data_IF_756285091076
#
_entry.id   IF_756285091076
#
_cell.length_a   1.000
_cell.length_b   1.000
_cell.length_c   1.000
_cell.angle_alpha   90.00
_cell.angle_beta   90.00
_cell.angle_gamma   90.00
#
_symmetry.space_group_name_H-M   'P 1'
#
loop_
_entity.id
_entity.type
_entity.pdbx_description
1 polymer ?
#
# COMPACT_ATOMS: atom_id res chain seq x y z
N UNK A 1 0.79 38.23 29.38
CA UNK A 1 1.45 36.92 28.77
C UNK A 1 1.31 35.45 29.35
N UNK A 2 0.49 34.82 28.94
CA UNK A 2 0.09 33.65 29.95
C UNK A 2 1.09 32.33 29.50
N UNK A 3 2.07 32.01 30.00
CA UNK A 3 2.98 30.71 29.65
C UNK A 3 1.73 29.40 30.14
N UNK A 4 1.84 28.68 29.02
CA UNK A 4 0.69 27.50 28.35
C UNK A 4 1.90 26.64 28.95
N UNK A 5 1.54 25.51 30.21
CA UNK A 5 2.47 24.56 30.78
C UNK A 5 2.87 23.80 30.20
N UNK A 6 4.39 23.31 29.72
CA UNK A 6 4.60 22.76 29.04
C UNK A 6 3.93 21.22 28.86
N UNK A 7 3.58 20.44 30.02
CA UNK A 7 2.41 19.58 29.76
C UNK A 7 1.28 19.76 28.62
N UNK A 8 0.76 20.83 28.46
CA UNK A 8 -0.33 21.02 27.99
C UNK A 8 0.26 20.94 26.34
N UNK A 9 1.46 21.30 26.05
CA UNK A 9 2.22 21.21 24.71
C UNK A 9 2.44 20.23 24.03
N UNK A 10 2.81 19.03 25.54
CA UNK A 10 3.19 17.96 24.98
C UNK A 10 1.91 16.68 24.62
N UNK A 11 1.00 17.21 25.26
CA UNK A 11 -0.17 16.31 25.10
C UNK A 11 -0.96 16.69 23.55
N UNK A 12 -0.93 18.01 22.96
CA UNK A 12 -1.47 18.43 22.08
C UNK A 12 -0.65 18.01 20.77
N UNK A 13 0.63 17.88 20.98
CA UNK A 13 1.44 16.67 19.66
C UNK A 13 1.17 15.64 19.99
N UNK A 14 1.05 14.71 20.96
CA UNK A 14 0.96 13.68 21.31
C UNK A 14 -0.74 12.82 19.99
N UNK A 15 -1.62 13.75 20.67
CA UNK A 15 -2.52 13.38 19.83
C UNK A 15 -2.78 13.96 18.50
N UNK A 16 -2.34 15.07 18.17
CA UNK A 16 -1.78 15.37 16.46
C UNK A 16 -0.96 14.14 15.72
N UNK A 17 -0.11 13.58 16.49
CA UNK A 17 0.57 12.58 15.63
C UNK A 17 -0.20 11.03 15.94
N UNK A 18 -1.46 10.94 16.96
CA UNK A 18 -2.05 9.83 16.98
C UNK A 18 -3.22 9.86 15.94
N UNK A 19 -3.64 11.22 15.82
CA UNK A 19 -4.62 11.82 14.27
C UNK A 19 -3.84 11.72 12.68
N UNK A 20 -2.29 11.63 12.92
CA UNK A 20 -2.17 11.61 11.95
C UNK A 20 -1.71 10.16 11.17
N UNK A 21 -1.67 8.97 11.81
CA UNK A 21 -1.29 7.50 12.06
C UNK A 21 -2.76 6.83 11.51
N UNK A 22 -3.92 7.94 11.32
CA UNK A 22 -5.26 6.98 11.09
C UNK A 22 -6.00 7.52 9.87
N UNK A 23 -5.01 7.64 9.02
CA UNK A 23 -5.21 8.40 7.49
C UNK A 23 -4.91 7.01 6.34
N UNK A 24 -4.06 5.81 6.73
CA UNK A 24 -3.59 5.03 5.73
C UNK A 24 -4.26 3.66 6.36
N UNK A 25 -5.52 3.35 5.89
CA UNK A 25 -6.16 2.01 6.26
C UNK A 25 -6.96 1.08 5.34
N UNK A 26 -6.11 0.39 4.55
CA UNK A 26 -6.33 -0.68 3.40
C UNK A 26 -6.82 -1.72 4.30
N UNK A 27 -7.31 -1.68 5.61
CA UNK A 27 -7.77 -2.96 6.65
C UNK A 27 -8.43 -2.62 7.65
N UNK A 28 -9.50 -3.79 8.08
CA UNK A 28 -10.01 -3.19 8.74
C UNK A 28 -9.46 -4.20 10.26
N UNK A 29 -9.58 -3.57 11.55
CA UNK A 29 -8.92 -4.50 12.67
C UNK A 29 -10.52 -4.85 13.59
N UNK A 30 -10.03 -6.25 13.74
CA UNK A 30 -11.02 -6.99 14.47
C UNK A 30 -10.74 -8.16 15.35
N UNK A 31 -11.36 -8.03 16.88
CA UNK A 31 -10.58 -8.69 17.62
C UNK A 31 -11.07 -10.45 17.51
N UNK A 32 -9.79 -11.40 18.25
CA UNK A 32 -9.56 -12.70 17.79
C UNK A 32 -8.96 -12.89 17.06
N UNK A 33 -9.47 -14.27 16.01
CA UNK A 33 -8.34 -14.62 15.24
C UNK A 33 -8.41 -14.43 13.43
N UNK A 34 -7.57 -14.79 13.10
CA UNK A 34 -7.77 -14.31 11.81
C UNK A 34 -9.04 -15.61 11.14
N UNK A 35 -9.93 -15.13 10.31
CA UNK A 35 -10.96 -16.12 9.49
C UNK A 35 -9.76 -16.97 8.43
N UNK A 36 -10.65 -18.04 8.18
CA UNK A 36 -9.89 -19.12 7.52
C UNK A 36 -10.37 -19.03 6.42
N UNK A 37 -9.71 -18.51 5.59
CA UNK A 37 -9.73 -18.53 4.44
C UNK A 37 -8.93 -19.47 3.45
N UNK A 38 -10.45 -20.41 2.76
CA UNK A 38 -9.88 -21.58 2.14
C UNK A 38 -8.94 -20.98 0.90
N UNK A 39 -7.77 -21.39 0.27
CA UNK A 39 -7.30 -21.28 -0.94
C UNK A 39 -7.72 -22.39 -2.05
N UNK A 40 -7.42 -21.43 -3.11
CA UNK A 40 -7.97 -21.93 -4.46
C UNK A 40 -7.53 -23.28 -4.87
N UNK A 41 -7.82 -24.40 -4.73
CA UNK A 41 -6.99 -25.59 -5.80
C UNK A 41 -6.91 -24.93 -7.30
N UNK A 42 -5.59 -25.85 -7.43
CA UNK A 42 -5.21 -26.18 -8.83
C UNK A 42 -4.82 -24.35 -9.10
N UNK A 43 -4.85 -23.75 -8.26
CA UNK A 43 -3.85 -22.35 -8.76
C UNK A 43 -2.64 -22.05 -9.45
N UNK A 44 -2.22 -21.56 -10.28
CA UNK A 44 -1.72 -21.18 -11.24
C UNK A 44 -0.81 -20.14 -10.95
N UNK A 45 0.18 -19.46 -9.96
CA UNK A 45 1.22 -18.68 -10.17
C UNK A 45 1.48 -17.88 -11.50
N UNK A 46 1.99 -18.42 -12.57
CA UNK A 46 2.12 -18.22 -13.66
C UNK A 46 0.92 -17.89 -14.19
N UNK A 47 -0.46 -17.84 -14.42
CA UNK A 47 -1.45 -17.30 -15.15
C UNK A 47 -1.91 -16.11 -14.11
N UNK A 48 -1.57 -15.87 -12.98
CA UNK A 48 -2.05 -15.02 -11.65
C UNK A 48 -0.87 -13.33 -12.09
N UNK A 49 0.40 -13.74 -12.62
CA UNK A 49 0.99 -12.36 -12.95
C UNK A 49 0.04 -11.29 -13.65
N UNK A 50 0.91 -10.80 -13.39
CA UNK A 50 0.52 -9.26 -14.55
C UNK A 50 -0.54 -8.63 -13.77
N UNK A 51 -1.10 -7.39 -14.52
CA UNK A 51 -1.88 -6.68 -14.10
C UNK A 51 -3.31 -6.45 -13.47
N UNK A 52 -3.74 -6.58 -12.35
CA UNK A 52 -4.96 -6.62 -11.53
C UNK A 52 -5.26 -5.18 -11.76
N UNK A 53 -6.59 -4.97 -11.84
CA UNK A 53 -7.71 -3.55 -11.39
C UNK A 53 -7.74 -3.50 -10.32
N UNK A 54 -8.04 -3.12 -9.28
CA UNK A 54 -8.83 -3.28 -7.65
C UNK A 54 -10.24 -2.52 -7.70
N UNK A 55 -11.01 -3.56 -7.97
CA UNK A 55 -12.40 -2.62 -8.27
C UNK A 55 -13.19 -2.65 -6.92
N UNK A 56 -12.98 -3.82 -5.81
CA UNK A 56 -13.63 -3.13 -4.46
C UNK A 56 -11.94 -3.57 -3.40
N UNK A 57 -12.25 -2.72 -2.02
CA UNK A 57 -11.04 -3.46 -1.50
C UNK A 57 -11.44 -2.73 0.20
N UNK A 58 -11.17 -3.38 0.89
CA UNK A 58 -11.24 -3.41 2.65
C UNK A 58 -10.99 -1.47 2.94
N UNK A 59 -11.92 -0.99 3.44
CA UNK A 59 -11.36 0.28 4.08
C UNK A 59 -10.39 1.30 3.29
N UNK A 60 -10.48 1.21 2.03
CA UNK A 60 -9.17 2.14 1.04
C UNK A 60 -10.62 3.61 0.86
N UNK A 61 -10.11 5.03 0.71
CA UNK A 61 -10.35 5.96 -0.12
C UNK A 61 -9.50 6.18 -1.04
N UNK A 62 -8.35 5.57 -1.63
CA UNK A 62 -7.31 5.59 -2.86
C UNK A 62 -8.36 5.21 -4.19
N UNK A 63 -8.48 5.74 -5.05
CA UNK A 63 -9.04 5.48 -6.38
C UNK A 63 -7.70 5.18 -7.35
N UNK A 64 -7.63 4.69 -8.62
CA UNK A 64 -7.02 4.42 -9.16
C UNK A 64 -6.45 3.08 -8.95
N UNK A 65 -6.81 2.63 -8.11
CA UNK A 65 -5.64 1.35 -7.15
C UNK A 65 -5.57 -0.10 -8.74
N UNK A 66 -4.06 -0.58 -8.70
CA UNK A 66 -4.10 -1.40 -9.33
C UNK A 66 -2.57 -2.38 -8.82
N UNK A 67 -2.74 -3.66 -8.87
CA UNK A 67 -1.77 -4.39 -8.25
C UNK A 67 -0.93 -4.90 -9.41
N UNK A 68 0.29 -4.76 -9.41
CA UNK A 68 1.02 -5.79 -10.64
C UNK A 68 1.76 -6.67 -10.00
N UNK A 69 1.67 -7.98 -10.67
CA UNK A 69 2.24 -8.90 -9.62
C UNK A 69 3.65 -9.41 -10.52
N UNK A 70 4.68 -9.50 -10.08
CA UNK A 70 5.77 -9.76 -11.04
C UNK A 70 6.87 -11.02 -10.29
N UNK A 71 7.27 -12.15 -11.16
CA UNK A 71 8.40 -12.84 -10.83
C UNK A 71 9.51 -12.37 -10.55
N UNK A 72 10.26 -12.55 -9.18
CA UNK A 72 11.46 -12.68 -8.68
C UNK A 72 12.34 -13.46 -9.49
N UNK A 73 13.04 -12.88 -10.54
CA UNK A 73 13.40 -13.78 -11.36
C UNK A 73 14.79 -14.32 -10.30
N UNK A 74 15.93 -13.96 -9.66
CA UNK A 74 16.43 -14.54 -8.76
C UNK A 74 16.26 -15.39 -7.54
N UNK A 75 15.19 -15.21 -6.72
CA UNK A 75 14.86 -16.26 -5.75
C UNK A 75 13.58 -17.27 -6.18
N UNK A 76 14.07 -18.32 -6.41
CA UNK A 76 12.54 -19.00 -6.57
C UNK A 76 11.13 -19.02 -5.63
N UNK A 77 10.39 -19.22 -5.64
CA UNK A 77 9.12 -18.89 -5.02
C UNK A 77 8.62 -18.01 -4.47
N UNK A 78 9.60 -16.83 -5.46
CA UNK A 78 9.06 -14.99 -4.76
C UNK A 78 8.52 -14.03 -5.98
N UNK A 79 7.69 -13.42 -5.77
CA UNK A 79 7.21 -12.63 -6.17
C UNK A 79 7.13 -11.16 -5.62
N UNK A 80 6.89 -10.37 -6.94
CA UNK A 80 6.36 -8.81 -6.48
C UNK A 80 5.17 -8.50 -6.19
N UNK A 81 4.09 -7.90 -5.36
CA UNK A 81 3.35 -7.34 -5.62
C UNK A 81 3.37 -5.69 -5.49
N UNK A 82 3.61 -5.05 -6.42
CA UNK A 82 3.41 -3.50 -6.27
C UNK A 82 1.89 -2.79 -6.58
N UNK A 83 1.69 -2.45 -5.70
CA UNK A 83 0.35 -1.68 -5.10
C UNK A 83 0.75 -0.24 -5.93
N UNK A 84 -0.22 0.34 -7.12
CA UNK A 84 0.03 2.00 -7.27
C UNK A 84 -1.52 2.35 -7.20
N UNK A 85 -1.43 3.46 -6.48
CA UNK A 85 -2.53 4.16 -6.34
C UNK A 85 -2.54 5.42 -6.58
N UNK A 86 -3.39 6.39 -6.85
CA UNK A 86 -3.97 7.60 -6.94
C UNK A 86 -4.64 7.96 -5.10
N UNK A 87 -4.47 8.54 -4.43
CA UNK A 87 -4.70 10.17 -3.65
C UNK A 87 -5.55 10.71 -4.39
N UNK A 88 -6.84 10.79 -4.05
CA UNK A 88 -7.12 12.39 -4.31
C UNK A 88 -6.70 13.19 -3.60
N UNK A 89 -6.55 14.76 -4.07
CA UNK A 89 -5.22 15.52 -3.59
C UNK A 89 -5.97 16.02 -2.47
N UNK A 90 -5.36 16.45 -1.48
CA UNK A 90 -5.88 17.52 -0.54
C UNK A 90 -6.38 18.34 -1.03
N UNK A 91 -7.65 18.88 -1.24
CA UNK A 91 -8.16 19.83 -2.01
C UNK A 91 -7.65 21.18 -2.46
N UNK A 92 -6.03 21.44 -2.54
CA UNK A 92 -5.63 22.93 -2.51
C UNK A 92 -4.57 22.28 -3.59
N UNK A 93 -4.17 21.30 -4.19
CA UNK A 93 -3.74 21.61 -5.60
C UNK A 93 -4.32 20.64 -6.72
N UNK A 94 -4.33 20.79 -7.98
CA UNK A 94 -4.69 19.81 -9.21
C UNK A 94 -3.44 18.62 -9.85
N UNK A 95 -2.67 18.81 -8.77
CA UNK A 95 -1.23 17.38 -8.88
C UNK A 95 -1.89 16.26 -8.81
N UNK A 96 -1.92 15.12 -9.73
CA UNK A 96 -2.16 13.74 -9.32
C UNK A 96 -0.77 13.39 -8.71
N UNK A 97 -0.94 12.64 -7.46
CA UNK A 97 0.33 11.66 -7.18
C UNK A 97 0.08 10.57 -7.77
N UNK A 98 1.16 9.63 -8.06
CA UNK A 98 0.82 8.56 -7.80
C UNK A 98 1.87 7.79 -7.21
N UNK A 99 1.07 6.48 -6.07
CA UNK A 99 2.17 5.94 -5.09
C UNK A 99 2.21 4.52 -5.31
N UNK A 100 3.37 4.45 -5.53
CA UNK A 100 3.89 2.87 -5.88
C UNK A 100 4.62 2.23 -4.68
N UNK A 101 3.81 1.06 -4.41
CA UNK A 101 4.34 0.41 -3.08
C UNK A 101 4.61 -1.23 -3.28
N UNK A 102 5.64 -1.43 -3.21
CA UNK A 102 6.18 -2.82 -3.58
C UNK A 102 5.98 -3.74 -2.62
N UNK A 103 5.64 -5.18 -2.22
CA UNK A 103 5.63 -5.80 -1.38
C UNK A 103 6.17 -7.20 -1.88
N UNK A 104 6.60 -8.15 -1.12
CA UNK A 104 7.24 -9.12 -1.37
C UNK A 104 6.55 -10.52 -1.16
N UNK A 105 5.70 -11.23 -2.56
CA UNK A 105 4.72 -12.35 -2.21
C UNK A 105 5.78 -13.77 -1.66
N UNK A 106 5.97 -14.89 -0.78
CA UNK A 106 6.46 -15.92 -0.97
C UNK A 106 5.44 -16.87 -0.97
N UNK A 107 5.74 -17.80 -1.82
CA UNK A 107 4.95 -19.25 -1.77
C UNK A 107 5.46 -19.80 -0.79
N UNK A 108 4.80 -20.31 0.36
CA UNK A 108 5.39 -20.82 1.43
C UNK A 108 5.20 -22.80 1.48
N UNK A 109 4.37 -23.24 0.52
CA UNK A 109 3.97 -24.31 0.47
C UNK A 109 3.24 -24.74 -1.26
N UNK A 110 4.54 -25.71 -1.93
CA UNK A 110 3.96 -25.70 -3.43
C UNK A 110 3.05 -26.61 -3.76
N UNK A 111 2.24 -27.39 -2.77
CA UNK A 111 1.95 -28.39 -2.90
C UNK A 111 0.09 -27.23 -2.76
N UNK A 112 0.24 -26.30 -2.13
CA UNK A 112 -1.02 -25.01 -1.93
C UNK A 112 -0.57 -23.26 -2.83
N UNK A 113 0.03 -23.44 -3.69
CA UNK A 113 -0.03 -22.46 -4.17
C UNK A 113 -0.41 -20.95 -3.72
N UNK A 114 -1.80 -20.79 -4.32
CA UNK A 114 -2.74 -19.87 -3.51
C UNK A 114 -2.31 -19.34 -2.38
N UNK A 115 -1.76 -20.47 -1.41
CA UNK A 115 -1.69 -19.55 0.10
C UNK A 115 -0.16 -19.35 0.06
N UNK A 116 0.04 -18.05 0.30
CA UNK A 116 1.36 -16.73 0.16
C UNK A 116 1.66 -16.52 1.35
N UNK A 117 2.65 -15.68 1.89
CA UNK A 117 3.20 -14.66 2.89
C UNK A 117 3.16 -13.70 1.95
N UNK A 118 2.33 -12.18 2.41
CA UNK A 118 2.99 -10.61 1.70
C UNK A 118 3.76 -10.18 2.93
N UNK A 119 5.13 -9.24 2.60
CA UNK A 119 5.77 -8.42 3.85
C UNK A 119 5.80 -6.78 2.40
N UNK A 120 5.38 -6.00 3.45
CA UNK A 120 5.72 -4.24 2.51
C UNK A 120 6.71 -3.70 3.80
N UNK A 121 7.80 -2.94 2.93
CA UNK A 121 9.02 -2.42 3.55
C UNK A 121 8.27 -1.07 4.82
N UNK A 122 7.25 -1.33 5.24
CA UNK A 122 6.78 -0.62 6.21
C UNK A 122 5.79 -1.10 7.14
N UNK A 123 5.67 -2.66 6.64
CA UNK A 123 4.74 -3.34 7.48
C UNK A 123 5.76 -3.80 9.15
N UNK A 124 5.74 -2.80 10.29
CA UNK A 124 6.26 -3.11 11.50
C UNK A 124 5.42 -4.16 12.34
N UNK A 125 4.56 -5.28 11.92
CA UNK A 125 4.06 -5.91 12.41
C UNK A 125 4.78 -7.23 11.71
N UNK A 126 5.71 -6.93 10.71
CA UNK A 126 5.89 -8.17 9.73
C UNK A 126 4.99 -8.97 8.54
N UNK A 127 5.22 -10.41 8.16
CA UNK A 127 4.67 -10.74 6.98
C UNK A 127 2.86 -10.77 7.69
N UNK A 128 2.09 -10.57 6.36
CA UNK A 128 0.60 -11.36 6.31
C UNK A 128 0.65 -12.08 5.59
N UNK A 129 -1.06 -12.90 6.51
CA UNK A 129 -0.91 -14.17 5.33
C UNK A 129 -1.47 -13.87 3.79
N UNK A 130 -1.20 -14.02 2.79
CA UNK A 130 -2.04 -13.28 1.43
C UNK A 130 -2.59 -14.83 0.38
N UNK A 131 -4.08 -14.77 0.79
CA UNK A 131 -4.29 -15.51 0.24
C UNK A 131 -5.33 -15.69 -0.81
N UNK A 132 -5.19 -16.28 -2.42
CA UNK A 132 -5.89 -15.96 -3.25
C UNK A 132 -7.19 -17.19 -3.37
N UNK A 133 -8.23 -16.85 -3.31
CA UNK A 133 -9.64 -17.88 -2.75
C UNK A 133 -10.41 -17.92 -4.14
N UNK A 134 -9.98 -17.04 -4.95
CA UNK A 134 -11.28 -17.82 -6.27
C UNK A 134 -10.64 -16.89 -7.52
N UNK A 135 -10.02 -17.23 -8.57
CA UNK A 135 -10.25 -16.86 -9.73
C UNK A 135 -10.36 -17.79 -11.34
N UNK A 136 -10.51 -16.64 -12.14
CA UNK A 136 -10.63 -17.26 -14.11
C UNK A 136 -9.11 -16.64 -14.69
N UNK A 137 -8.39 -16.43 -13.60
CA UNK A 137 -7.09 -16.26 -14.31
C UNK A 137 -7.52 -14.60 -15.27
N UNK A 138 -8.46 -14.52 -16.47
CA UNK A 138 -8.49 -13.74 -17.03
C UNK A 138 -9.39 -12.73 -17.03
N UNK A 139 -10.40 -12.81 -16.23
CA UNK A 139 -11.74 -11.87 -15.93
C UNK A 139 -11.70 -11.31 -14.20
N UNK A 140 -11.52 -12.05 -13.47
CA UNK A 140 -11.43 -11.68 -11.98
C UNK A 140 -10.56 -12.44 -11.15
N UNK A 141 -10.55 -12.39 -9.40
CA UNK A 141 -9.93 -12.84 -8.94
C UNK A 141 -10.44 -12.01 -7.34
N UNK A 142 -10.69 -12.80 -6.43
CA UNK A 142 -10.76 -12.53 -5.13
C UNK A 142 -9.40 -12.81 -3.93
N UNK A 143 -8.81 -11.85 -3.59
CA UNK A 143 -8.02 -12.43 -2.30
C UNK A 143 -8.22 -11.64 -0.82
N UNK A 144 -7.53 -12.35 -0.22
CA UNK A 144 -7.57 -11.94 1.34
C UNK A 144 -6.08 -12.43 1.76
N UNK A 145 -6.07 -11.04 2.59
CA UNK A 145 -4.97 -11.18 3.84
C UNK A 145 -5.43 -10.50 4.61
N UNK A 146 -4.70 -11.62 5.91
CA UNK A 146 -4.61 -11.15 7.15
C UNK A 146 -3.64 -11.38 7.89
N UNK A 147 -3.08 -10.45 9.00
CA UNK A 147 -1.96 -10.40 10.16
C UNK A 147 -3.01 -10.21 11.43
N UNK A 148 -2.02 -11.26 11.81
CA UNK A 148 -2.30 -11.23 13.52
C UNK A 148 -1.85 -10.62 14.08
N UNK A 149 -2.59 -9.35 15.23
CA UNK A 149 -1.23 -8.57 15.79
C UNK A 149 -2.02 -8.60 17.27
N UNK A 150 -1.45 -8.45 18.17
CA UNK A 150 -1.73 -8.01 19.75
C UNK A 150 -3.09 -7.91 20.07
N UNK A 151 -4.00 -8.70 20.58
CA UNK A 151 -5.55 -8.60 21.03
C UNK A 151 -6.23 -8.98 19.41
N UNK A 152 -6.22 -9.17 18.46
CA UNK A 152 -6.59 -9.46 17.49
C UNK A 152 -5.99 -9.49 15.91
N UNK A 153 -6.82 -9.13 15.24
CA UNK A 153 -5.86 -9.12 13.68
C UNK A 153 -6.36 -7.90 13.06
N UNK A 154 -5.73 -7.38 11.95
CA UNK A 154 -6.18 -6.52 10.42
C UNK A 154 -6.06 -7.74 9.39
N UNK A 155 -6.85 -7.81 8.81
CA UNK A 155 -7.67 -8.09 7.57
C UNK A 155 -8.20 -6.84 6.39
N UNK A 156 -7.74 -7.65 5.24
CA UNK A 156 -8.16 -7.03 4.27
C UNK A 156 -9.10 -8.15 2.96
N UNK A 157 -9.73 -7.71 2.45
CA UNK A 157 -10.27 -8.22 1.12
C UNK A 157 -10.15 -7.59 0.05
N UNK A 158 -9.59 -8.26 -1.08
CA UNK A 158 -9.52 -7.12 -2.41
C UNK A 158 -10.44 -8.33 -2.93
N UNK A 159 -11.47 -7.61 -4.42
CA UNK A 159 -11.81 -7.88 -5.71
C UNK A 159 -10.98 -7.14 -6.49
N UNK A 160 -10.15 -8.02 -7.61
CA UNK A 160 -9.29 -7.78 -8.48
C UNK A 160 -10.27 -8.28 -9.88
N UNK A 161 -10.37 -7.46 -11.02
CA UNK A 161 -10.47 -7.47 -12.29
C UNK A 161 -8.94 -7.40 -13.03
N UNK A 162 -9.25 -7.67 -14.61
CA UNK A 162 -8.64 -7.68 -15.60
C UNK A 162 -8.69 -6.46 -16.67
N UNK A 163 -10.43 -5.82 -16.47
CA UNK A 163 -10.58 -4.57 -16.98
C UNK A 163 -10.77 -3.42 -15.61
N UNK A 164 -10.72 -2.56 -15.91
CA UNK A 164 -11.22 -1.05 -14.95
C UNK A 164 -12.51 -1.27 -14.16
N UNK A 165 -12.83 -2.58 -14.97
CA UNK A 165 -14.63 -2.34 -14.19
C UNK A 165 -14.86 -3.88 -14.48
N UNK A 166 -16.02 -4.51 -13.58
CA UNK A 166 -16.39 -6.04 -13.32
C UNK A 166 -17.77 -6.16 -13.31
N UNK A 167 -18.35 -7.38 -14.05
CA UNK A 167 -19.71 -7.34 -13.78
C UNK A 167 -20.28 -7.58 -12.65
N UNK A 168 -21.36 -7.67 -12.09
CA UNK A 168 -22.01 -7.28 -11.13
C UNK A 168 -22.21 -9.25 -10.54
N UNK A 169 -21.92 -9.93 -11.80
CA UNK A 169 -22.17 -11.52 -11.38
C UNK A 169 -20.99 -11.84 -11.00
N UNK A 170 -19.63 -11.43 -11.07
CA UNK A 170 -18.45 -11.25 -10.40
C UNK A 170 -18.59 -11.22 -9.44
N UNK A 171 -18.59 -10.13 -8.88
CA UNK A 171 -18.58 -8.99 -7.76
C UNK A 171 -19.33 -9.90 -6.61
N UNK A 172 -20.37 -10.16 -6.77
CA UNK A 172 -21.79 -11.31 -5.93
C UNK A 172 -21.33 -12.02 -5.35
N UNK A 173 -20.42 -12.53 -6.50
CA UNK A 173 -20.41 -14.24 -6.48
C UNK A 173 -19.33 -14.34 -5.58
N UNK A 174 -17.85 -13.37 -5.39
CA UNK A 174 -16.74 -13.04 -4.89
C UNK A 174 -17.19 -12.46 -3.57
N UNK A 175 -18.66 -12.00 -3.67
CA UNK A 175 -18.88 -11.38 -2.30
C UNK A 175 -19.36 -12.35 -1.46
N UNK A 176 -19.95 -13.14 -2.15
CA UNK A 176 -20.48 -14.16 -1.10
C UNK A 176 -19.92 -14.97 -0.47
N UNK A 177 -18.92 -16.04 -1.83
CA UNK A 177 -18.05 -16.61 -1.43
C UNK A 177 -16.98 -15.52 -0.01
N UNK A 178 -16.59 -14.43 0.45
CA UNK A 178 -15.81 -13.78 1.16
C UNK A 178 -17.07 -13.56 2.74
N UNK A 179 -18.39 -13.56 2.14
CA UNK A 179 -19.44 -13.93 3.58
C UNK A 179 -19.20 -15.54 4.14
N UNK A 180 -19.03 -16.42 3.41
CA UNK A 180 -18.69 -17.85 3.69
C UNK A 180 -17.96 -17.98 4.25
N UNK A 181 -16.66 -17.38 4.53
CA UNK A 181 -15.67 -17.58 5.18
C UNK A 181 -15.74 -16.19 6.47
N UNK A 182 -17.10 -15.76 6.98
CA UNK A 182 -17.51 -15.03 7.85
C UNK A 182 -16.36 -13.56 7.80
N UNK A 183 -16.12 -13.51 6.30
CA UNK A 183 -15.41 -11.96 6.18
C UNK A 183 -16.61 -11.15 5.35
N UNK A 184 -16.70 -9.85 6.76
CA UNK A 184 -18.03 -8.94 6.39
C UNK A 184 -17.85 -8.37 4.90
N UNK A 185 -18.36 -8.49 3.78
CA UNK A 185 -18.95 -7.85 2.64
C UNK A 185 -18.73 -6.39 2.42
N UNK A 186 -19.16 -5.98 3.56
CA UNK A 186 -19.81 -4.74 3.87
C UNK A 186 -18.64 -3.81 3.95
N UNK A 187 -17.60 -4.48 4.55
CA UNK A 187 -16.31 -3.56 4.46
C UNK A 187 -15.84 -3.20 3.32
N UNK A 188 -16.16 -3.75 2.27
CA UNK A 188 -15.66 -3.31 0.79
C UNK A 188 -16.13 -1.68 0.69
N UNK A 189 -15.23 -1.08 0.22
CA UNK A 189 -15.05 -0.08 -0.29
C UNK A 189 -14.95 -0.13 -2.29
N UNK A 190 -16.13 0.72 -2.65
CA UNK A 190 -15.59 0.43 -4.19
C UNK A 190 -14.38 1.43 -4.91
N UNK A 191 -13.64 1.12 -5.30
CA UNK A 191 -12.18 1.62 -6.05
C UNK A 191 -12.95 2.35 -7.38
N UNK A 192 -12.63 3.94 -7.04
CA UNK A 192 -12.85 3.98 -8.66
C UNK A 192 -12.11 4.25 -9.56
N UNK A 193 -12.41 3.21 -10.28
CA UNK A 193 -11.00 2.84 -11.66
C UNK A 193 -11.36 4.46 -12.93
N UNK A 194 -12.49 5.74 -12.93
CA UNK A 194 -12.69 6.17 -14.14
C UNK A 194 -11.77 7.21 -13.80
N UNK A 195 -11.39 7.97 -15.07
CA UNK A 195 -10.47 9.39 -15.50
C UNK A 195 -8.95 8.96 -14.61
N UNK A 196 -8.67 7.44 -14.39
CA UNK A 196 -7.50 7.11 -14.21
C UNK A 196 -6.39 7.80 -15.11
N UNK A 197 -4.94 8.50 -14.84
CA UNK A 197 -4.54 8.51 -16.16
C UNK A 197 -3.52 7.40 -16.77
N UNK A 198 -3.04 7.46 -17.79
CA UNK A 198 -2.57 6.30 -18.35
C UNK A 198 -1.30 6.09 -18.02
N UNK A 199 -0.32 4.89 -18.03
CA UNK A 199 0.68 4.57 -17.47
C UNK A 199 1.99 5.61 -18.16
N UNK A 200 2.35 6.31 -17.00
CA UNK A 200 3.28 7.38 -17.63
C UNK A 200 2.83 8.96 -17.06
N UNK A 201 1.50 8.90 -17.67
CA UNK A 201 0.88 10.31 -17.20
C UNK A 201 0.64 10.88 -16.09
N UNK A 202 1.08 10.06 -15.09
CA UNK A 202 0.96 10.77 -13.74
C UNK A 202 2.58 11.29 -12.88
N UNK A 203 2.27 12.86 -12.41
CA UNK A 203 3.04 14.06 -12.31
C UNK A 203 3.98 13.28 -11.15
N UNK A 204 3.88 13.28 -10.08
CA UNK A 204 4.66 13.32 -9.02
C UNK A 204 4.50 11.68 -8.86
N UNK A 205 5.64 10.61 -8.59
CA UNK A 205 5.90 9.41 -8.57
C UNK A 205 6.57 9.02 -7.25
N UNK A 206 6.06 8.48 -6.00
CA UNK A 206 6.37 8.21 -4.86
C UNK A 206 6.75 6.50 -5.08
N UNK A 207 7.03 6.45 -5.15
CA UNK A 207 7.87 4.52 -5.13
C UNK A 207 8.25 4.01 -3.62
N UNK A 208 7.99 3.38 -3.11
CA UNK A 208 8.41 2.60 -1.63
C UNK A 208 8.48 1.05 -2.29
N UNK A 209 9.23 0.99 -2.37
CA UNK A 209 10.43 -1.25 -2.47
C UNK A 209 10.69 -1.63 -1.06
N UNK A 210 10.76 -2.81 -0.86
CA UNK A 210 11.56 -3.18 -0.49
C UNK A 210 12.91 -2.90 -0.08
N UNK A 211 13.74 -2.56 -1.19
CA UNK A 211 15.17 -1.74 -0.44
C UNK A 211 15.34 -0.20 -0.41
N UNK A 212 14.29 0.32 -0.21
CA UNK A 212 13.82 1.79 0.01
C UNK A 212 14.21 2.44 1.29
N UNK A 213 14.27 1.31 2.18
CA UNK A 213 14.43 1.48 3.90
C UNK A 213 15.96 0.62 4.14
N UNK A 214 16.39 0.11 2.84
CA UNK A 214 17.86 -0.40 3.27
C UNK A 214 19.01 0.61 3.97
N UNK A 215 19.93 0.09 4.99
CA UNK A 215 20.91 1.02 5.38
C UNK A 215 21.18 1.67 4.25
N UNK A 216 21.87 1.05 3.05
CA UNK A 216 22.82 1.96 1.56
C UNK A 216 21.69 3.10 1.67
N UNK A 217 20.50 3.19 1.19
CA UNK A 217 19.50 3.80 0.44
C UNK A 217 19.45 5.08 2.09
N UNK A 218 18.96 4.49 2.97
CA UNK A 218 19.25 5.57 3.99
C UNK A 218 20.02 6.44 3.78
N UNK A 219 21.52 5.61 4.64
CA UNK A 219 22.66 6.92 4.18
C UNK A 219 22.82 7.31 3.02
N UNK A 220 22.65 7.14 2.26
CA UNK A 220 22.88 8.17 0.92
C UNK A 220 21.26 9.22 0.86
N UNK A 221 20.45 8.78 1.16
CA UNK A 221 19.26 9.46 1.54
C UNK A 221 20.23 10.70 3.02
N UNK A 222 20.71 10.22 3.74
CA UNK A 222 21.32 11.35 5.15
C UNK A 222 22.18 12.26 4.14
N UNK A 223 23.13 11.58 3.49
CA UNK A 223 24.25 11.92 2.35
C UNK A 223 23.51 13.34 1.55
N UNK A 224 22.63 13.06 0.56
CA UNK A 224 22.09 14.04 -0.03
C UNK A 224 21.45 14.83 0.41
N UNK A 225 20.76 14.71 1.66
CA UNK A 225 20.11 16.15 2.61
C UNK A 225 21.23 16.97 3.10
N UNK A 226 22.41 16.01 3.41
CA UNK A 226 23.37 16.75 4.08
C UNK A 226 24.33 17.64 2.94
N UNK A 227 24.38 17.25 1.84
CA UNK A 227 24.57 17.88 0.68
C UNK A 227 23.95 19.30 0.38
N UNK A 228 22.66 18.82 0.12
CA UNK A 228 21.34 20.21 -0.23
C UNK A 228 21.48 21.38 0.68
N UNK A 229 22.03 20.72 2.29
CA UNK A 229 21.78 21.64 3.35
C UNK A 229 22.94 22.52 3.57
N UNK A 230 24.10 21.89 2.78
CA UNK A 230 25.54 22.63 2.92
C UNK A 230 25.82 23.53 1.66
N UNK A 231 24.72 22.95 0.38
CA UNK A 231 24.87 24.33 -0.59
C UNK A 231 24.20 24.96 -0.21
N UNK A 232 23.03 25.06 0.31
CA UNK A 232 22.07 26.24 0.79
C UNK A 232 22.31 26.96 1.68
N UNK A 233 23.49 26.67 2.60
CA UNK A 233 24.31 27.51 3.20
C UNK A 233 25.56 27.81 2.52
N UNK A 234 26.35 27.26 1.71
CA UNK A 234 27.35 27.84 1.20
C UNK A 234 26.73 29.46 0.18
N UNK A 235 25.17 29.25 -0.40
CA UNK A 235 25.01 29.78 -0.93
C UNK A 235 24.63 31.22 -0.42
N UNK A 236 24.04 31.03 1.40
CA UNK A 236 23.56 32.04 1.72
C UNK A 236 24.69 32.68 2.19
N UNK A 237 25.90 32.15 2.55
CA UNK A 237 26.95 33.00 2.55
C UNK A 237 27.83 33.51 2.08
N UNK A 238 27.46 32.91 0.57
CA UNK A 238 28.32 34.09 -0.34
C UNK A 238 27.54 35.41 -1.04
N UNK A 239 25.83 34.85 -0.84
CA UNK A 239 24.75 36.20 -0.82
C UNK A 239 25.28 36.91 -0.21
N UNK A 240 25.27 37.41 1.27
CA UNK A 240 26.00 37.94 2.62
C UNK A 240 27.21 38.69 2.26
N UNK A 241 28.14 37.76 1.78
CA UNK A 241 29.28 38.23 1.14
C UNK A 241 29.17 39.45 0.02
N UNK A 242 28.53 39.49 -0.92
CA UNK A 242 28.38 40.15 -1.95
C UNK A 242 27.40 41.74 -1.59
N UNK A 243 26.35 41.51 -0.33
CA UNK A 243 25.91 42.80 0.28
C UNK A 243 27.26 43.58 1.00
N UNK A 244 27.52 42.80 1.27
CA UNK A 244 29.19 43.63 2.00
C UNK A 244 30.36 44.35 1.12
N UNK A 245 30.09 43.90 0.42
CA UNK A 245 30.76 44.87 -0.99
C UNK A 245 30.36 46.01 -1.72
N UNK A 246 29.16 46.19 -1.27
CA UNK A 246 28.24 47.41 -2.07
C UNK A 246 27.75 48.72 -0.92
N UNK A 247 28.46 48.69 0.12
CA UNK A 247 28.62 49.72 1.40
C UNK A 247 30.10 50.15 1.68
#
# INVERSE_FOLDING_TARGET
>A
MAKVPCAMAMMLSVTALACLAGIVQGHTYKTGDCPTVEPMSGFSMKQFLGIWYVIQKTGTASTCVIYNITKNVDTPDEYFIEQISQKAPLSIAPIKHEYSYTGKLTVTDRDVPARMTVRFPLSVAGSAKFVVFMTDYDTYAGVFSCQKIPFGHRQSATLLSRTRDLDKIYVDKIRSRLGSYSVDPFDLSIVNQTGCPKEGEAGWNIHIDPDTFSTRNIANAFRKAGEAIGDGFEAAVNAGKKVHHLF
#
